data_IF_079614369231
#
_entry.id   IF_079614369231
#
_cell.length_a   1.000
_cell.length_b   1.000
_cell.length_c   1.000
_cell.angle_alpha   90.00
_cell.angle_beta   90.00
_cell.angle_gamma   90.00
#
_symmetry.space_group_name_H-M   'P 1'
#
loop_
_entity.id
_entity.type
_entity.pdbx_description
1 polymer ?
#
# COMPACT_ATOMS: atom_id res chain seq x y z
N UNK A 1 12.15 -0.27 5.70
CA UNK A 1 11.13 -0.29 7.05
C UNK A 1 12.22 -1.85 7.29
N UNK A 2 12.68 -1.86 8.73
CA UNK A 2 13.21 -2.80 9.10
C UNK A 2 13.02 -4.41 9.28
N UNK A 3 11.65 -4.64 8.59
CA UNK A 3 10.79 -5.81 8.54
C UNK A 3 11.15 -5.85 7.01
N UNK A 4 11.55 -5.53 6.09
CA UNK A 4 11.51 -5.65 4.52
C UNK A 4 12.27 -6.44 3.86
N UNK A 5 11.77 -7.88 3.45
CA UNK A 5 12.29 -8.62 2.70
C UNK A 5 12.86 -7.98 1.27
N UNK A 6 12.88 -6.93 1.17
CA UNK A 6 13.71 -6.47 0.08
C UNK A 6 15.07 -6.05 0.78
N UNK A 7 15.45 -5.64 1.80
CA UNK A 7 16.63 -5.78 2.78
C UNK A 7 17.52 -6.93 2.81
N UNK A 8 16.60 -8.14 2.52
CA UNK A 8 17.41 -9.51 2.59
C UNK A 8 17.19 -10.47 1.40
N UNK A 9 16.52 -11.05 1.08
CA UNK A 9 16.42 -11.26 -0.16
C UNK A 9 14.88 -11.73 -1.01
N UNK A 10 15.08 -10.72 -1.66
CA UNK A 10 14.25 -10.45 -3.13
C UNK A 10 13.35 -11.36 -3.67
N UNK A 11 12.92 -12.57 -2.90
CA UNK A 11 12.42 -14.08 -3.14
C UNK A 11 10.97 -13.99 -2.39
N UNK A 12 9.73 -13.98 -2.32
CA UNK A 12 8.64 -13.97 -2.06
C UNK A 12 7.85 -15.42 -2.20
N UNK A 13 7.86 -16.44 -1.56
CA UNK A 13 7.02 -17.54 -1.99
C UNK A 13 7.51 -18.26 -3.24
N UNK A 14 9.09 -17.90 -3.38
CA UNK A 14 9.61 -18.68 -4.25
C UNK A 14 10.16 -17.90 -5.55
N UNK A 15 9.07 -16.83 -5.32
CA UNK A 15 8.78 -15.87 -6.88
C UNK A 15 10.00 -14.71 -6.56
N UNK A 16 11.05 -14.11 -8.03
CA UNK A 16 12.03 -13.50 -7.78
C UNK A 16 10.82 -12.26 -7.95
N UNK A 17 11.22 -11.26 -6.84
CA UNK A 17 10.38 -9.92 -7.44
C UNK A 17 11.11 -8.79 -7.37
N UNK A 18 12.84 -9.18 -8.06
CA UNK A 18 13.79 -7.93 -8.53
C UNK A 18 13.32 -8.07 -9.74
N UNK A 19 13.14 -6.23 -9.85
CA UNK A 19 12.75 -5.89 -11.93
C UNK A 19 13.99 -5.64 -11.64
N UNK A 20 14.74 -6.21 -13.33
CA UNK A 20 15.96 -5.07 -13.65
C UNK A 20 15.56 -3.46 -14.45
N UNK A 21 14.21 -3.59 -14.73
CA UNK A 21 13.95 -2.46 -15.07
C UNK A 21 11.84 -2.37 -14.51
N UNK A 22 11.66 -0.69 -14.60
CA UNK A 22 10.50 -0.57 -14.53
C UNK A 22 9.59 -1.26 -15.63
N UNK A 23 9.07 -1.96 -15.57
CA UNK A 23 7.62 -2.45 -16.67
C UNK A 23 6.92 -1.38 -17.09
N UNK A 24 6.53 -1.68 -18.15
CA UNK A 24 5.54 -0.53 -18.82
C UNK A 24 4.07 -1.61 -18.42
N UNK A 25 2.86 0.17 -18.91
CA UNK A 25 1.59 -0.98 -18.24
C UNK A 25 0.93 -2.11 -19.30
N UNK A 26 1.57 -1.85 -20.64
CA UNK A 26 1.39 -3.19 -21.16
C UNK A 26 1.81 -4.09 -21.10
N UNK A 27 3.06 -4.00 -20.37
CA UNK A 27 4.32 -5.84 -19.74
C UNK A 27 3.15 -5.94 -18.82
N UNK A 28 2.91 -5.35 -17.62
CA UNK A 28 1.79 -5.76 -16.63
C UNK A 28 0.76 -5.92 -16.96
N UNK A 29 -0.03 -5.55 -17.96
CA UNK A 29 -1.27 -6.02 -18.61
C UNK A 29 -1.08 -7.19 -19.04
N UNK A 30 -0.08 -7.88 -19.68
CA UNK A 30 -0.15 -9.30 -20.35
C UNK A 30 0.60 -9.97 -19.55
N UNK A 31 0.90 -9.68 -17.99
CA UNK A 31 1.27 -10.45 -17.13
C UNK A 31 0.24 -11.22 -16.68
N UNK A 32 -0.78 -10.12 -16.09
CA UNK A 32 -2.31 -10.77 -16.10
C UNK A 32 -3.18 -11.53 -17.74
N UNK A 33 -3.20 -12.61 -16.62
CA UNK A 33 -4.19 -13.72 -17.81
C UNK A 33 -5.50 -13.30 -17.74
N UNK A 34 -6.68 -13.43 -17.06
CA UNK A 34 -7.69 -13.01 -17.07
C UNK A 34 -7.66 -12.57 -15.32
N UNK A 35 -8.32 -11.24 -15.81
CA UNK A 35 -8.63 -10.63 -14.32
C UNK A 35 -9.91 -11.35 -13.90
N UNK A 36 -10.90 -12.13 -14.30
CA UNK A 36 -12.06 -12.94 -13.58
C UNK A 36 -11.95 -13.91 -12.96
N UNK A 37 -10.58 -14.45 -13.52
CA UNK A 37 -9.68 -16.14 -12.07
C UNK A 37 -9.32 -15.25 -11.24
N UNK A 38 -9.25 -14.46 -10.25
CA UNK A 38 -8.87 -14.31 -9.26
C UNK A 38 -9.87 -13.17 -8.59
N UNK A 39 -10.00 -13.48 -7.04
CA UNK A 39 -11.19 -12.52 -6.13
C UNK A 39 -10.69 -11.13 -6.06
N UNK A 40 -9.65 -10.85 -6.86
CA UNK A 40 -8.81 -9.45 -6.94
C UNK A 40 -7.40 -9.07 -7.75
N UNK A 41 -7.04 -8.36 -8.28
CA UNK A 41 -5.75 -8.55 -8.75
C UNK A 41 -4.88 -7.13 -7.49
N UNK A 42 -4.11 -7.21 -7.49
CA UNK A 42 -3.32 -6.46 -6.24
C UNK A 42 -2.09 -5.66 -6.98
N UNK A 43 -2.33 -4.08 -6.96
CA UNK A 43 -0.89 -3.81 -6.75
C UNK A 43 -0.18 -3.45 -5.81
N UNK A 44 0.79 -4.51 -5.42
CA UNK A 44 1.83 -4.59 -4.54
C UNK A 44 2.97 -4.54 -5.16
N UNK A 45 4.29 -4.76 -4.30
CA UNK A 45 5.25 -5.23 -4.84
C UNK A 45 6.35 -4.52 -3.41
N UNK A 46 7.99 -4.75 -4.18
CA UNK A 46 9.25 -3.77 -3.22
C UNK A 46 9.06 -2.63 -3.74
N UNK A 47 8.90 -1.33 -2.68
CA UNK A 47 8.72 -0.13 -2.91
C UNK A 47 7.54 0.15 -3.10
N UNK A 48 7.28 1.25 -3.80
CA UNK A 48 5.69 2.10 -3.28
C UNK A 48 4.81 1.80 -4.78
N UNK A 49 3.87 1.63 -4.77
CA UNK A 49 3.65 1.14 -6.75
C UNK A 49 2.92 2.44 -7.04
N UNK A 50 2.25 3.64 -5.86
CA UNK A 50 2.21 5.08 -5.95
C UNK A 50 3.00 6.09 -7.08
N UNK A 51 4.29 5.55 -6.85
CA UNK A 51 5.70 5.59 -7.44
C UNK A 51 5.16 6.03 -9.42
N UNK A 52 4.35 4.74 -9.27
CA UNK A 52 4.11 4.75 -11.31
C UNK A 52 2.20 4.21 -11.28
N UNK A 53 1.71 6.01 -10.94
CA UNK A 53 0.61 6.29 -10.78
C UNK A 53 -0.06 5.88 -12.19
N UNK A 54 0.85 6.30 -13.20
CA UNK A 54 0.65 6.62 -14.62
C UNK A 54 0.33 4.60 -15.51
N UNK A 55 1.07 4.10 -14.75
CA UNK A 55 0.92 2.65 -15.02
C UNK A 55 -0.53 2.18 -14.20
N UNK A 56 -0.77 2.18 -12.76
CA UNK A 56 -1.42 1.95 -11.71
C UNK A 56 -2.76 2.36 -12.85
N UNK A 57 -2.91 3.65 -12.96
CA UNK A 57 -4.29 4.01 -13.43
C UNK A 57 -4.59 3.44 -14.72
N UNK A 58 -3.66 3.22 -16.20
CA UNK A 58 -3.82 2.35 -17.18
C UNK A 58 -4.41 0.98 -16.78
N UNK A 59 -3.38 0.25 -15.96
CA UNK A 59 -3.70 -0.99 -15.99
C UNK A 59 -5.34 -1.61 -15.39
N UNK A 60 -5.28 -0.36 -14.02
CA UNK A 60 -7.06 -0.58 -13.33
C UNK A 60 -7.70 -0.29 -13.72
N UNK A 61 -7.71 0.24 -15.11
CA UNK A 61 -8.87 0.50 -16.23
C UNK A 61 -9.30 -0.51 -16.88
N UNK A 62 -8.02 -1.56 -17.22
CA UNK A 62 -8.19 -2.48 -18.05
C UNK A 62 -8.98 -3.79 -17.20
N UNK A 63 -8.93 -3.59 -16.04
CA UNK A 63 -8.93 -4.51 -15.25
C UNK A 63 -10.53 -4.58 -15.27
N UNK A 64 -10.81 -3.25 -14.50
CA UNK A 64 -12.05 -2.51 -14.64
C UNK A 64 -13.17 -2.83 -15.64
N UNK A 65 -12.55 -2.90 -16.64
CA UNK A 65 -13.18 -2.57 -18.08
C UNK A 65 -13.46 -4.89 -18.13
N UNK A 66 -12.90 -5.22 -17.85
CA UNK A 66 -12.80 -6.41 -17.90
C UNK A 66 -13.50 -7.22 -16.54
N UNK A 67 -14.30 -6.39 -15.93
CA UNK A 67 -15.12 -6.67 -14.67
C UNK A 67 -14.16 -7.31 -13.88
N UNK A 68 -12.66 -6.90 -13.48
CA UNK A 68 -11.83 -7.88 -12.27
C UNK A 68 -12.08 -6.54 -11.07
N UNK A 69 -11.73 -7.05 -10.06
CA UNK A 69 -11.26 -5.96 -8.76
C UNK A 69 -10.16 -5.86 -8.54
N UNK A 70 -9.72 -4.39 -8.08
CA UNK A 70 -8.45 -3.99 -7.90
C UNK A 70 -8.64 -3.45 -6.66
N UNK A 71 -7.31 -4.15 -5.90
CA UNK A 71 -7.09 -3.52 -4.49
C UNK A 71 -5.14 -3.17 -4.76
N UNK A 72 -5.37 -1.73 -3.79
CA UNK A 72 -3.98 -0.98 -3.62
C UNK A 72 -3.19 -1.42 -2.52
N UNK A 73 -2.59 -1.77 -2.56
CA UNK A 73 -1.35 -1.59 -1.32
C UNK A 73 -0.47 -0.73 -1.09
N UNK A 74 -0.68 0.24 -0.27
CA UNK A 74 0.22 1.40 -0.45
C UNK A 74 1.23 1.75 0.93
N UNK A 75 2.21 2.27 1.26
CA UNK A 75 2.59 3.11 2.45
C UNK A 75 1.88 4.15 2.94
N UNK A 76 1.19 4.49 1.92
CA UNK A 76 0.43 5.68 2.36
C UNK A 76 0.91 7.07 1.69
N UNK A 77 2.51 7.04 1.24
CA UNK A 77 3.11 8.19 0.33
C UNK A 77 2.70 9.25 -0.86
N UNK A 78 1.50 8.34 -1.21
CA UNK A 78 1.24 8.81 -2.71
C UNK A 78 0.84 10.28 -2.83
N UNK A 79 0.58 10.56 -2.05
CA UNK A 79 -0.01 12.20 -1.99
C UNK A 79 1.80 13.01 -2.10
N UNK A 80 2.29 12.54 -1.26
CA UNK A 80 3.43 13.37 -1.30
C UNK A 80 4.59 13.18 -2.35
N UNK A 81 4.86 11.75 -3.10
CA UNK A 81 5.47 11.63 -3.99
C UNK A 81 5.02 12.20 -5.22
N UNK A 82 3.50 12.41 -5.22
CA UNK A 82 3.36 12.99 -6.48
C UNK A 82 2.82 14.44 -6.46
N UNK A 83 3.28 14.99 -5.51
CA UNK A 83 3.09 16.68 -5.02
C UNK A 83 1.36 16.94 -5.46
N UNK A 84 0.43 16.09 -5.03
CA UNK A 84 -0.97 16.03 -5.17
C UNK A 84 -1.98 15.16 -4.72
N UNK A 85 -2.89 15.97 -4.47
CA UNK A 85 -4.24 14.47 -3.91
C UNK A 85 -4.62 13.65 -4.84
N UNK A 86 -3.64 11.74 -5.44
CA UNK A 86 -4.22 11.35 -6.23
C UNK A 86 -5.19 10.45 -5.90
N UNK A 87 -5.94 10.48 -5.03
CA UNK A 87 -7.29 9.81 -4.28
C UNK A 87 -8.42 9.51 -5.48
N UNK A 88 -8.74 11.38 -5.85
CA UNK A 88 -9.20 11.66 -7.02
C UNK A 88 -9.39 10.61 -8.22
N UNK A 89 -8.42 10.90 -8.85
CA UNK A 89 -7.85 9.96 -9.93
C UNK A 89 -7.71 8.16 -9.82
N UNK A 90 -8.03 7.51 -8.37
CA UNK A 90 -8.22 6.52 -8.30
C UNK A 90 -9.55 5.98 -8.13
N UNK A 91 -10.53 7.25 -8.20
CA UNK A 91 -12.38 6.86 -7.87
C UNK A 91 -12.68 5.93 -8.88
N UNK A 92 -13.23 4.84 -8.91
CA UNK A 92 -13.44 3.85 -9.73
C UNK A 92 -12.79 2.91 -10.48
N UNK A 93 -11.36 3.59 -10.23
CA UNK A 93 -10.49 2.33 -10.65
C UNK A 93 -9.44 1.30 -9.48
N UNK A 94 -9.52 2.14 -8.67
CA UNK A 94 -9.60 1.19 -7.40
C UNK A 94 -10.25 0.52 -5.98
N UNK A 95 -11.09 -1.06 -6.03
CA UNK A 95 -12.16 -0.96 -5.48
C UNK A 95 -11.72 -0.89 -3.51
N UNK A 96 -10.46 -1.23 -3.27
CA UNK A 96 -9.95 -1.19 -1.94
C UNK A 96 -8.67 -0.80 -1.65
N UNK A 97 -8.06 0.67 -1.03
CA UNK A 97 -6.63 0.38 -0.69
C UNK A 97 -6.68 -0.02 0.84
N UNK A 98 -5.49 -0.38 1.30
CA UNK A 98 -4.72 -1.32 2.17
C UNK A 98 -3.48 -0.28 2.46
N UNK A 99 -3.69 0.32 3.06
CA UNK A 99 -2.62 1.32 3.71
C UNK A 99 -1.80 0.85 4.71
N UNK A 100 -0.45 0.88 4.78
CA UNK A 100 0.38 0.35 5.68
C UNK A 100 0.64 1.50 6.51
N UNK A 101 -0.14 1.41 7.70
CA UNK A 101 0.24 2.61 8.75
C UNK A 101 1.47 1.84 10.03
N UNK A 102 1.45 0.42 9.85
CA UNK A 102 2.43 0.38 10.88
C UNK A 102 2.84 0.32 12.28
N UNK A 103 2.16 1.67 12.82
CA UNK A 103 2.57 2.38 13.85
C UNK A 103 1.76 2.97 14.25
N UNK A 104 1.19 3.21 15.66
CA UNK A 104 0.79 4.03 17.05
C UNK A 104 1.21 5.70 16.92
N UNK A 105 3.03 6.01 16.40
CA UNK A 105 2.92 7.24 16.54
C UNK A 105 3.73 7.53 15.48
N UNK A 106 4.25 8.82 15.69
CA UNK A 106 4.99 8.85 14.38
C UNK A 106 6.96 8.80 15.03
N UNK A 107 6.90 8.90 15.89
CA UNK A 107 8.61 8.05 16.46
C UNK A 107 8.65 6.75 16.16
N UNK A 108 7.79 5.77 16.61
CA UNK A 108 7.67 4.21 16.65
C UNK A 108 7.52 4.20 14.71
N UNK A 109 6.85 5.14 13.98
CA UNK A 109 7.33 4.92 12.19
C UNK A 109 8.27 5.30 12.15
N UNK A 110 8.92 6.35 12.36
CA UNK A 110 10.15 6.78 12.06
C UNK A 110 11.31 6.09 12.36
N UNK A 111 11.02 4.95 13.42
CA UNK A 111 11.95 4.26 14.08
C UNK A 111 12.07 2.11 13.15
N UNK A 112 10.65 2.23 12.91
CA UNK A 112 10.89 0.85 12.07
C UNK A 112 10.30 1.01 10.60
N UNK A 113 10.13 1.99 10.45
CA UNK A 113 9.68 2.08 8.51
C UNK A 113 10.97 3.01 8.18
N UNK A 114 11.38 3.51 8.62
CA UNK A 114 13.01 4.56 8.21
C UNK A 114 12.76 5.13 6.90
N UNK A 115 11.83 5.94 7.01
CA UNK A 115 11.04 6.80 5.52
C UNK A 115 12.23 7.49 5.33
N UNK A 116 12.78 8.22 4.67
CA UNK A 116 13.78 9.05 3.88
C UNK A 116 14.45 10.28 4.25
N UNK A 117 15.02 11.02 4.34
CA UNK A 117 15.43 11.87 5.52
C UNK A 117 14.49 12.85 4.75
N UNK A 118 14.30 12.97 3.86
CA UNK A 118 13.25 14.37 3.52
C UNK A 118 11.99 13.84 4.05
N UNK A 119 11.37 12.65 4.48
CA UNK A 119 10.05 12.35 4.54
C UNK A 119 9.99 12.33 6.26
N UNK A 120 11.18 12.54 6.44
CA UNK A 120 11.00 12.19 8.89
C UNK A 120 10.21 13.66 8.94
N UNK A 121 9.85 13.76 10.09
CA UNK A 121 9.03 14.43 10.89
C UNK A 121 7.92 14.79 10.64
N UNK A 122 6.85 14.03 10.21
CA UNK A 122 6.00 14.73 9.65
C UNK A 122 4.94 13.77 8.36
N UNK A 123 5.36 12.64 8.23
CA UNK A 123 4.99 12.09 7.07
C UNK A 123 4.19 10.94 7.88
N UNK A 124 3.73 10.62 8.75
CA UNK A 124 3.39 10.09 9.75
C UNK A 124 1.34 10.58 9.81
N UNK A 125 1.43 11.53 9.88
CA UNK A 125 0.85 12.44 9.79
C UNK A 125 0.16 12.56 8.24
N UNK A 126 1.11 12.35 7.26
CA UNK A 126 0.37 12.73 5.83
C UNK A 126 -0.02 11.40 5.55
N UNK A 127 0.27 10.16 6.55
CA UNK A 127 -0.13 8.72 6.13
C UNK A 127 -1.84 8.76 6.55
N UNK A 128 -1.65 9.47 8.15
CA UNK A 128 -3.78 9.61 8.51
C UNK A 128 -4.14 10.51 7.32
N UNK A 129 -3.52 11.40 7.04
CA UNK A 129 -4.36 12.46 5.87
C UNK A 129 -4.80 11.63 5.09
N UNK A 130 -3.65 11.21 4.38
CA UNK A 130 -4.07 9.90 3.01
C UNK A 130 -5.57 8.97 3.65
N UNK A 131 -5.23 8.07 4.52
CA UNK A 131 -6.54 7.51 5.12
C UNK A 131 -7.77 8.65 5.09
N UNK A 132 -7.89 9.30 5.72
CA UNK A 132 -9.16 10.63 5.64
C UNK A 132 -9.44 10.68 4.20
N UNK A 133 -8.83 11.04 3.42
CA UNK A 133 -9.29 11.03 1.80
C UNK A 133 -9.29 9.98 1.32
N UNK A 134 -8.91 9.35 1.72
CA UNK A 134 -9.07 7.93 0.76
C UNK A 134 -10.78 7.40 0.96
N UNK A 135 -11.28 7.66 2.08
CA UNK A 135 -12.66 7.37 2.56
C UNK A 135 -13.19 7.96 2.01
N UNK A 136 -13.09 9.20 1.41
CA UNK A 136 -14.04 9.90 0.70
C UNK A 136 -14.11 9.67 -0.99
N UNK A 137 -13.31 9.06 -1.47
CA UNK A 137 -13.18 8.59 -2.82
C UNK A 137 -13.05 7.16 -3.43
N UNK A 138 -12.90 6.44 -2.37
CA UNK A 138 -12.64 4.55 -2.45
C UNK A 138 -13.42 3.85 -2.02
N UNK A 139 -14.51 3.26 -2.33
CA UNK A 139 -15.52 2.24 -1.73
C UNK A 139 -14.97 1.47 -0.52
N UNK A 140 -13.61 0.81 -0.35
CA UNK A 140 -13.16 0.11 0.96
C UNK A 140 -11.78 0.69 1.23
N UNK A 141 -11.25 0.72 2.63
CA UNK A 141 -10.39 1.64 3.02
C UNK A 141 -9.70 0.64 4.16
N UNK A 142 -8.20 0.06 3.91
CA UNK A 142 -8.05 -0.66 5.50
C UNK A 142 -6.62 -0.28 5.83
N UNK A 143 -6.55 0.62 7.33
CA UNK A 143 -5.24 0.49 7.52
C UNK A 143 -4.58 -0.96 7.91
N UNK A 144 -2.85 -1.10 7.58
CA UNK A 144 -2.29 -2.54 8.41
C UNK A 144 -1.44 -2.36 8.67
N UNK A 145 -0.78 -3.24 9.53
CA UNK A 145 0.29 -3.20 10.61
C UNK A 145 1.14 -4.66 10.14
N UNK A 146 2.24 -4.56 10.48
CA UNK A 146 2.98 -5.83 10.50
C UNK A 146 3.27 -5.99 11.98
N UNK A 147 2.88 -6.94 12.79
CA UNK A 147 2.70 -7.90 14.04
C UNK A 147 4.44 -7.88 14.40
N UNK A 148 4.55 -7.65 15.75
CA UNK A 148 5.49 -8.00 16.59
C UNK A 148 6.93 -7.47 16.78
N UNK A 149 6.32 -6.28 16.19
CA UNK A 149 7.36 -4.32 15.72
C UNK A 149 7.59 -3.99 17.38
N UNK A 150 8.91 -3.89 17.66
CA UNK A 150 9.17 -3.71 18.72
C UNK A 150 9.28 -1.83 18.86
N UNK A 151 8.22 -1.99 20.18
CA UNK A 151 7.81 0.38 20.67
C UNK A 151 6.82 0.35 19.22
N UNK A 152 5.89 -0.58 19.30
CA UNK A 152 4.70 -0.70 18.11
C UNK A 152 3.42 -0.92 19.52
N UNK A 153 2.79 -0.48 19.89
CA UNK A 153 0.98 -0.56 20.23
C UNK A 153 0.13 -1.03 19.10
N UNK A 154 0.69 -2.53 19.19
CA UNK A 154 -0.80 -3.39 18.26
C UNK A 154 -2.46 -2.70 18.31
N UNK A 155 -2.27 -2.75 19.84
CA UNK A 155 -4.00 -2.12 20.59
C UNK A 155 -4.15 -0.67 20.15
N UNK A 156 -3.29 -0.17 19.99
CA UNK A 156 -3.43 1.37 20.28
C UNK A 156 -3.38 1.82 17.98
N UNK A 157 -2.31 0.73 17.51
CA UNK A 157 -2.86 1.05 15.68
C UNK A 157 -4.31 0.39 15.81
N UNK A 158 -4.75 -1.10 16.32
CA UNK A 158 -5.93 -0.95 15.97
C UNK A 158 -6.99 -0.12 16.27
N UNK A 159 -6.99 0.29 17.26
CA UNK A 159 -7.87 2.00 17.75
C UNK A 159 -8.17 2.93 16.86
N UNK A 160 -6.73 3.46 16.26
CA UNK A 160 -6.68 4.43 15.42
C UNK A 160 -7.42 3.93 14.18
N UNK A 161 -7.47 2.78 13.51
CA UNK A 161 -8.03 2.28 12.43
C UNK A 161 -9.63 2.14 12.67
N UNK A 162 -9.74 1.61 13.54
CA UNK A 162 -11.52 1.75 14.23
C UNK A 162 -11.81 2.49 14.59
N UNK A 163 -11.49 3.13 15.96
CA UNK A 163 -12.44 4.02 16.54
C UNK A 163 -11.65 5.83 15.76
N UNK A 164 -10.45 6.14 15.33
CA UNK A 164 -10.18 7.40 15.34
C UNK A 164 -10.85 7.34 13.71
N UNK A 165 -10.20 6.39 12.93
CA UNK A 165 -10.75 6.59 11.26
C UNK A 165 -11.92 5.79 10.73
N UNK A 166 -11.95 4.80 11.46
CA UNK A 166 -13.62 4.32 10.86
C UNK A 166 -13.18 3.47 10.07
N UNK A 167 -12.06 2.98 9.91
CA UNK A 167 -11.84 2.00 8.53
C UNK A 167 -11.54 0.47 9.20
N UNK A 168 -11.10 -0.52 8.01
CA UNK A 168 -10.85 -1.67 8.67
C UNK A 168 -9.57 -2.08 8.95
N UNK A 169 -8.85 -3.27 10.17
CA UNK A 169 -7.99 -3.05 10.55
C UNK A 169 -7.43 -4.56 10.10
N UNK A 170 -6.22 -4.48 9.81
CA UNK A 170 -5.38 -5.48 9.34
C UNK A 170 -4.25 -5.94 9.83
N UNK A 171 -3.97 -6.99 10.91
CA UNK A 171 -3.05 -7.91 11.43
C UNK A 171 -1.92 -8.48 10.10
N UNK A 172 -0.72 -8.16 9.71
CA UNK A 172 -0.06 -8.85 9.14
C UNK A 172 1.12 -9.27 10.06
N UNK A 173 0.90 -11.03 10.26
CA UNK A 173 1.98 -11.71 10.72
C UNK A 173 3.36 -11.34 10.22
N UNK A 174 4.60 -10.99 10.90
CA UNK A 174 5.35 -10.77 10.64
C UNK A 174 6.30 -12.24 10.36
N UNK A 175 6.52 -12.39 8.99
CA UNK A 175 6.48 -13.41 9.11
C UNK A 175 8.21 -13.71 7.80
N UNK A 176 8.47 -14.51 7.43
CA UNK A 176 9.23 -14.45 5.96
C UNK A 176 9.05 -13.82 4.58
N UNK A 177 7.71 -14.20 4.52
CA UNK A 177 7.39 -13.96 3.52
C UNK A 177 6.87 -11.90 3.34
N UNK A 178 6.69 -11.53 4.60
CA UNK A 178 6.29 -10.13 4.39
C UNK A 178 4.64 -9.78 5.21
#
# INVERSE_FOLDING_TARGET
CVFCTRLTKPVVQGYNLKLDREPTAKEVWESIDDPKKYDEVVFCGFGEPTLRLDVIKEVAKKIKDSGGRVRLNTNGHGNVINKRNILPELSGLIDEVSVSLNADSSEAYDEICQPLPMFRNGIYEKIKEFIEEAKKHLPEVQASIVTHQRGVDETRCKDIAGKDFGVKYRARRYNIVG
#
